data_IF_097839374953
#
_entry.id   IF_097839374953
#
_cell.length_a   1.000
_cell.length_b   1.000
_cell.length_c   1.000
_cell.angle_alpha   90.00
_cell.angle_beta   90.00
_cell.angle_gamma   90.00
#
_symmetry.space_group_name_H-M   'P 1'
#
loop_
_entity.id
_entity.type
_entity.pdbx_description
1 polymer ?
#
# COMPACT_ATOMS: atom_id res chain seq x y z
N UNK A 1 -4.54 -26.28 -10.81
CA UNK A 1 -3.40 -25.27 -10.75
C UNK A 1 -2.62 -25.78 -9.57
N UNK A 2 -1.24 -25.94 -9.17
CA UNK A 2 -0.58 -25.77 -8.00
C UNK A 2 -0.81 -25.03 -7.10
N UNK A 3 -1.08 -25.34 -5.92
CA UNK A 3 -1.19 -24.44 -4.68
C UNK A 3 -0.42 -23.24 -4.85
N UNK A 4 0.81 -22.93 -5.27
CA UNK A 4 2.01 -22.48 -5.54
C UNK A 4 1.40 -21.34 -6.81
N UNK A 5 1.12 -21.87 -7.62
CA UNK A 5 0.75 -20.73 -8.75
C UNK A 5 -0.39 -19.81 -8.60
N UNK A 6 -1.36 -20.72 -7.87
CA UNK A 6 -2.34 -19.79 -7.32
C UNK A 6 -2.17 -18.63 -6.35
N UNK A 7 -1.48 -19.26 -5.16
CA UNK A 7 -0.95 -17.46 -4.77
C UNK A 7 0.19 -16.62 -5.17
N UNK A 8 0.65 -16.95 -6.32
CA UNK A 8 1.79 -16.20 -7.25
C UNK A 8 0.68 -15.01 -7.98
N UNK A 9 -0.76 -15.88 -8.80
CA UNK A 9 -1.46 -15.69 -9.37
C UNK A 9 -2.07 -14.11 -8.08
N UNK A 10 -2.78 -14.28 -7.15
CA UNK A 10 -3.40 -13.68 -6.61
C UNK A 10 -2.16 -12.61 -5.51
N UNK A 11 -1.31 -12.89 -5.65
CA UNK A 11 0.05 -12.16 -5.16
C UNK A 11 0.26 -11.06 -5.94
N UNK A 12 0.74 -11.32 -7.54
CA UNK A 12 0.26 -10.61 -8.72
C UNK A 12 -0.40 -9.39 -9.41
N UNK A 13 -1.53 -10.05 -8.95
CA UNK A 13 -3.11 -9.50 -9.23
C UNK A 13 -3.22 -7.82 -8.30
N UNK A 14 -3.26 -8.22 -6.70
CA UNK A 14 -3.34 -7.90 -5.59
C UNK A 14 -2.44 -6.22 -5.91
N UNK A 15 -0.90 -7.11 -6.35
CA UNK A 15 0.08 -5.77 -6.15
C UNK A 15 0.06 -5.11 -7.46
N UNK A 16 -0.19 -5.82 -8.53
CA UNK A 16 -0.59 -4.88 -9.86
C UNK A 16 -1.57 -4.09 -10.19
N UNK A 17 -2.92 -3.90 -9.03
CA UNK A 17 -4.19 -3.09 -9.17
C UNK A 17 -3.64 -2.30 -8.27
N UNK A 18 -3.05 -2.90 -6.94
CA UNK A 18 -2.61 -1.77 -5.81
C UNK A 18 -1.61 -0.47 -6.67
N UNK A 19 -0.59 -0.97 -7.25
CA UNK A 19 0.15 -0.20 -7.91
C UNK A 19 -0.11 0.99 -8.89
N UNK A 20 -1.51 0.02 -9.72
CA UNK A 20 -1.94 1.13 -10.36
C UNK A 20 -3.06 2.39 -10.11
N UNK A 21 -3.98 2.00 -9.17
CA UNK A 21 -4.20 3.01 -8.16
C UNK A 21 -3.67 3.78 -7.76
N UNK A 22 -2.34 3.83 -6.67
CA UNK A 22 -1.18 4.51 -6.81
C UNK A 22 -0.77 5.53 -8.23
N UNK A 23 -0.80 4.69 -9.63
CA UNK A 23 -0.35 5.28 -10.69
C UNK A 23 -0.93 6.23 -11.09
N UNK A 24 -2.33 5.95 -10.75
CA UNK A 24 -3.41 6.84 -11.37
C UNK A 24 -3.14 7.75 -10.63
N UNK A 25 -3.76 7.81 -8.81
CA UNK A 25 -3.63 9.34 -8.39
C UNK A 25 -2.02 10.29 -8.51
N UNK A 26 -0.98 9.19 -8.16
CA UNK A 26 0.22 10.26 -8.63
C UNK A 26 -0.41 11.46 -9.57
N UNK A 27 -0.41 10.39 -11.06
CA UNK A 27 -0.66 11.29 -12.15
C UNK A 27 -1.81 12.25 -11.98
N UNK A 28 -3.01 12.09 -11.07
CA UNK A 28 -3.83 13.51 -10.86
C UNK A 28 -3.20 14.64 -10.25
N UNK A 29 -1.95 13.92 -9.39
CA UNK A 29 -1.34 15.17 -8.44
C UNK A 29 -0.24 15.78 -8.93
N UNK A 30 0.28 14.92 -9.37
CA UNK A 30 2.02 15.26 -9.73
C UNK A 30 2.23 15.19 -11.90
N UNK A 31 0.88 14.60 -12.36
CA UNK A 31 1.40 14.24 -13.79
C UNK A 31 2.51 13.71 -13.96
N UNK A 32 2.71 13.80 -14.90
CA UNK A 32 3.84 13.08 -15.61
C UNK A 32 5.25 13.04 -15.20
N UNK A 33 5.17 14.19 -13.87
CA UNK A 33 6.72 14.35 -13.54
C UNK A 33 6.75 12.69 -12.33
N UNK A 34 5.60 12.15 -12.24
CA UNK A 34 5.93 10.71 -11.45
C UNK A 34 6.53 9.49 -11.42
N UNK A 35 7.00 9.73 -13.40
CA UNK A 35 7.73 8.87 -13.84
C UNK A 35 9.21 9.34 -13.97
N UNK A 36 9.57 10.33 -13.53
CA UNK A 36 11.13 10.77 -12.76
C UNK A 36 11.19 10.50 -11.81
N UNK A 37 12.46 9.90 -11.69
CA UNK A 37 12.99 9.16 -10.68
C UNK A 37 13.54 10.01 -9.55
N UNK A 38 13.66 11.36 -9.27
CA UNK A 38 14.23 12.55 -8.84
C UNK A 38 13.13 12.81 -8.15
N UNK A 39 11.95 12.95 -8.66
CA UNK A 39 10.88 13.62 -8.39
C UNK A 39 10.18 12.84 -6.73
N UNK A 40 9.62 14.18 -6.00
CA UNK A 40 9.08 13.95 -4.92
C UNK A 40 7.52 12.36 -5.57
N UNK A 41 7.22 12.82 -6.93
CA UNK A 41 5.62 12.08 -7.09
C UNK A 41 6.02 10.63 -7.74
N UNK A 42 7.61 10.42 -7.86
CA UNK A 42 7.92 9.16 -7.86
C UNK A 42 7.82 8.38 -6.69
N UNK A 43 8.83 8.62 -5.65
CA UNK A 43 8.71 8.22 -4.27
C UNK A 43 7.53 8.07 -3.80
N UNK A 44 6.99 8.49 -4.00
CA UNK A 44 5.47 8.79 -3.31
C UNK A 44 4.47 7.82 -4.09
N UNK A 45 4.21 8.06 -5.53
CA UNK A 45 3.24 7.11 -5.79
C UNK A 45 3.88 6.09 -6.39
N UNK A 46 4.94 5.54 -7.02
CA UNK A 46 5.81 4.99 -7.58
C UNK A 46 5.89 3.75 -6.63
N UNK A 47 7.02 4.06 -5.86
CA UNK A 47 8.16 3.53 -4.81
C UNK A 47 7.03 2.93 -3.64
N UNK A 48 6.35 3.84 -3.20
CA UNK A 48 5.69 3.75 -1.93
C UNK A 48 4.23 3.02 -2.47
N UNK A 49 3.65 3.49 -3.90
CA UNK A 49 2.65 2.33 -3.81
C UNK A 49 3.06 1.20 -4.18
N UNK A 50 4.00 0.92 -4.52
CA UNK A 50 4.46 -0.90 -4.97
C UNK A 50 5.29 -1.49 -4.26
N UNK A 51 5.73 -0.90 -3.07
CA UNK A 51 5.78 -1.70 -1.46
C UNK A 51 4.78 -1.81 -0.66
N UNK A 52 3.93 -0.67 -0.49
CA UNK A 52 2.41 -1.10 0.07
C UNK A 52 1.44 -2.24 -0.43
N UNK A 53 1.42 -1.80 -1.94
CA UNK A 53 0.82 -3.38 -2.81
C UNK A 53 1.30 -4.35 -2.31
N UNK A 54 2.54 -5.02 -2.93
CA UNK A 54 3.05 -6.07 -2.39
C UNK A 54 2.99 -6.24 -0.48
N UNK A 55 3.04 -5.27 0.27
CA UNK A 55 2.97 -6.06 1.46
C UNK A 55 1.68 -6.12 2.36
N UNK A 56 0.27 -5.51 1.23
CA UNK A 56 -0.99 -6.30 1.35
C UNK A 56 -1.40 -7.42 0.70
N UNK A 57 -0.43 -7.27 -0.25
CA UNK A 57 -0.63 -8.40 -1.25
C UNK A 57 -0.39 -10.01 -0.28
N UNK A 58 1.29 -9.85 0.32
CA UNK A 58 1.21 -10.68 1.62
C UNK A 58 0.51 -10.72 2.56
N UNK A 59 -0.18 -10.09 3.00
CA UNK A 59 -1.13 -10.10 4.29
C UNK A 59 -2.79 -11.20 3.45
N UNK A 60 -2.82 -10.06 2.62
CA UNK A 60 -4.05 -11.19 1.99
C UNK A 60 -4.22 -12.16 1.42
N UNK A 61 -2.78 -13.25 1.14
CA UNK A 61 -2.42 -14.19 0.17
C UNK A 61 -1.78 -15.42 1.71
N UNK A 62 -0.92 -14.61 2.29
CA UNK A 62 0.00 -15.32 3.69
C UNK A 62 -0.34 -15.62 4.87
N UNK A 63 -1.16 -14.32 5.07
CA UNK A 63 -1.97 -13.75 6.17
C UNK A 63 -0.73 -12.54 6.98
N UNK A 64 -1.06 -12.58 8.26
CA UNK A 64 -0.52 -11.11 9.19
C UNK A 64 1.12 -11.21 9.58
N UNK A 65 1.53 -12.43 9.53
CA UNK A 65 3.04 -13.16 9.77
C UNK A 65 4.35 -12.70 8.73
N UNK A 66 3.63 -13.36 7.90
CA UNK A 66 4.33 -12.94 6.26
C UNK A 66 4.32 -11.60 5.90
N UNK A 67 3.31 -10.72 6.20
CA UNK A 67 2.82 -9.20 6.17
C UNK A 67 4.46 -8.17 7.09
N UNK A 68 4.55 -9.06 8.01
CA UNK A 68 5.43 -8.49 8.74
C UNK A 68 6.62 -8.67 8.00
N UNK A 69 7.28 -10.00 8.10
CA UNK A 69 8.50 -10.08 7.03
C UNK A 69 8.53 -9.89 6.00
N UNK A 70 7.78 -9.46 4.92
CA UNK A 70 7.96 -8.86 3.99
C UNK A 70 7.87 -7.20 3.94
N UNK A 71 7.01 -6.57 5.11
CA UNK A 71 7.27 -5.24 5.03
C UNK A 71 8.78 -4.89 5.80
N UNK A 72 9.22 -5.63 6.85
CA UNK A 72 10.27 -5.70 7.07
C UNK A 72 11.23 -5.58 5.83
N UNK A 73 11.29 -6.66 4.83
CA UNK A 73 12.50 -6.96 3.71
C UNK A 73 12.77 -5.94 2.74
N UNK A 74 11.06 -4.90 2.20
CA UNK A 74 10.65 -4.55 1.42
C UNK A 74 11.99 -3.04 1.90
N UNK A 75 10.64 -2.61 3.09
CA UNK A 75 11.21 -1.89 4.03
C UNK A 75 12.77 -1.52 3.73
N UNK A 76 13.88 -2.80 4.15
CA UNK A 76 15.46 -2.81 3.53
C UNK A 76 15.76 -2.76 2.61
N UNK A 77 14.81 -3.20 1.15
CA UNK A 77 15.28 -2.89 0.24
C UNK A 77 15.32 -1.56 -0.17
N UNK A 78 13.49 -0.99 0.29
CA UNK A 78 13.85 0.65 -0.31
C UNK A 78 14.95 1.63 0.71
N UNK A 79 15.10 1.15 1.71
CA UNK A 79 16.23 1.91 2.73
C UNK A 79 17.37 1.63 2.04
N UNK A 80 17.72 0.70 1.05
CA UNK A 80 19.38 0.36 0.53
C UNK A 80 19.24 1.65 -0.85
N UNK A 81 18.00 1.53 -1.58
CA UNK A 81 18.06 2.17 -2.64
C UNK A 81 17.84 3.53 -2.60
N UNK A 82 16.62 4.19 -1.61
CA UNK A 82 16.68 5.11 -1.28
C UNK A 82 18.45 5.87 -0.80
N UNK A 83 18.45 5.28 0.01
CA UNK A 83 19.68 6.00 0.64
C UNK A 83 20.90 6.60 -0.36
N UNK A 84 21.01 5.80 -1.59
CA UNK A 84 21.67 6.28 -2.72
C UNK A 84 21.12 7.57 -3.28
N UNK A 85 19.78 8.19 -2.90
CA UNK A 85 18.82 9.32 -4.01
C UNK A 85 18.76 10.37 -2.79
N UNK A 86 18.61 9.98 -1.54
CA UNK A 86 17.87 10.93 -0.09
C UNK A 86 18.88 10.90 0.70
N UNK A 87 19.09 11.52 1.83
CA UNK A 87 19.69 11.34 2.98
C UNK A 87 19.45 10.33 3.52
N UNK A 88 20.21 9.84 4.68
CA UNK A 88 19.77 8.39 5.14
C UNK A 88 18.73 8.21 6.18
N UNK A 89 18.99 9.74 6.99
CA UNK A 89 18.03 9.86 8.20
C UNK A 89 16.41 9.76 7.00
N UNK A 90 16.25 10.24 5.89
CA UNK A 90 15.29 10.52 5.48
C UNK A 90 14.71 9.19 4.83
N UNK A 91 16.28 8.53 4.31
CA UNK A 91 15.57 7.14 3.72
C UNK A 91 15.16 5.99 4.77
N UNK A 92 15.70 6.74 5.87
CA UNK A 92 14.95 5.33 7.17
C UNK A 92 13.85 5.78 7.73
N UNK A 93 13.64 6.68 7.90
CA UNK A 93 12.18 7.03 8.07
C UNK A 93 11.17 7.04 6.99
N UNK A 94 11.22 7.38 5.99
CA UNK A 94 10.31 7.04 5.37
C UNK A 94 10.35 4.99 4.11
N UNK A 95 11.35 4.39 4.51
CA UNK A 95 11.55 3.24 4.26
C UNK A 95 10.69 2.24 5.41
N UNK A 96 11.58 2.59 6.57
CA UNK A 96 10.51 1.86 7.76
C UNK A 96 9.42 2.67 8.46
N UNK A 97 9.51 3.84 8.49
CA UNK A 97 8.25 4.43 9.41
C UNK A 97 7.31 4.25 8.39
N UNK A 98 7.08 4.48 6.91
CA UNK A 98 5.74 4.37 6.37
C UNK A 98 5.39 2.87 6.33
N UNK A 99 6.44 1.36 6.14
CA UNK A 99 6.48 0.17 5.73
C UNK A 99 5.39 -0.39 7.07
N UNK A 100 5.94 0.25 8.27
CA UNK A 100 5.43 -0.42 9.87
C UNK A 100 3.77 -0.04 9.52
N UNK A 101 3.24 1.30 9.13
CA UNK A 101 2.15 1.69 9.58
C UNK A 101 1.46 0.99 8.26
N UNK A 102 1.65 0.18 7.44
CA UNK A 102 1.11 -0.18 6.51
C UNK A 102 0.98 -1.54 7.13
N UNK A 103 1.93 -2.47 8.39
CA UNK A 103 1.71 -3.51 9.21
C UNK A 103 0.65 -3.21 10.13
N UNK A 104 0.58 -2.12 10.46
CA UNK A 104 -0.29 -1.48 12.13
C UNK A 104 -2.08 -1.31 10.97
N UNK A 105 -1.74 -1.12 9.97
CA UNK A 105 -2.81 -0.93 9.19
C UNK A 105 -3.28 -2.17 9.03
N UNK A 106 -2.79 -3.44 8.15
CA UNK A 106 -2.94 -4.75 8.16
C UNK A 106 -3.64 -5.49 9.03
N UNK A 107 -2.99 -5.35 10.46
CA UNK A 107 -3.86 -5.53 11.80
C UNK A 107 -5.02 -5.00 11.93
N UNK A 108 -5.22 -3.78 11.70
CA UNK A 108 -6.25 -2.71 11.95
C UNK A 108 -7.53 -3.80 10.89
N UNK A 109 -6.95 -3.92 9.79
CA UNK A 109 -7.82 -4.11 9.02
C UNK A 109 -8.43 -5.71 9.58
N UNK A 110 -7.71 -6.64 10.26
CA UNK A 110 -8.04 -7.97 10.42
C UNK A 110 -8.95 -8.08 11.50
N UNK A 111 -8.43 -6.92 12.32
CA UNK A 111 -9.55 -7.10 13.74
C UNK A 111 -10.32 -6.26 14.07
N UNK A 112 -10.50 -5.10 13.45
CA UNK A 112 -11.43 -3.69 13.68
C UNK A 112 -11.93 -3.45 13.00
N UNK A 113 -11.55 -3.15 11.68
CA UNK A 113 -12.34 -2.53 10.42
C UNK A 113 -12.65 -3.77 9.69
N UNK A 114 -12.86 -4.78 9.59
CA UNK A 114 -13.70 -6.15 9.13
C UNK A 114 -15.27 -5.54 9.03
N UNK A 115 -15.90 -4.88 10.24
CA UNK A 115 -17.19 -4.49 10.25
C UNK A 115 -17.50 -3.23 9.29
N UNK A 116 -16.79 -2.59 8.93
CA UNK A 116 -17.02 -1.16 8.05
C UNK A 116 -17.05 -1.39 6.68
N UNK A 117 -17.36 -2.46 5.83
CA UNK A 117 -18.15 -2.68 4.71
C UNK A 117 -17.05 -1.41 3.53
N UNK A 118 -17.20 -0.79 3.38
CA UNK A 118 -16.57 -0.26 2.26
C UNK A 118 -15.69 1.16 2.77
N UNK A 119 -16.42 1.49 3.89
CA UNK A 119 -15.57 2.40 5.00
C UNK A 119 -14.65 2.24 5.34
N UNK A 120 -14.07 1.11 5.82
CA UNK A 120 -12.57 0.83 6.07
C UNK A 120 -11.53 1.52 5.07
N UNK A 121 -11.87 1.95 3.74
CA UNK A 121 -10.88 2.30 3.27
C UNK A 121 -10.47 4.05 3.04
N UNK A 122 -11.54 4.91 3.49
CA UNK A 122 -11.46 5.72 4.02
C UNK A 122 -10.86 5.94 5.48
N UNK A 123 -10.94 5.34 6.40
CA UNK A 123 -10.11 5.40 7.61
C UNK A 123 -8.40 4.69 7.24
N UNK A 124 -8.59 3.72 6.02
CA UNK A 124 -7.21 3.62 5.79
C UNK A 124 -6.62 4.90 5.43
N UNK A 125 -6.93 5.85 4.15
CA UNK A 125 -6.71 6.47 3.71
C UNK A 125 -6.54 8.26 4.75
N UNK A 126 -7.50 8.21 5.83
CA UNK A 126 -7.18 9.33 7.14
C UNK A 126 -6.11 8.82 7.74
N UNK A 127 -5.83 7.45 8.02
CA UNK A 127 -4.41 7.16 8.63
C UNK A 127 -3.40 7.22 8.05
N UNK A 128 -3.07 7.12 6.56
CA UNK A 128 -2.09 7.32 5.90
C UNK A 128 -2.03 8.56 5.54
N UNK A 129 -2.92 9.57 5.73
CA UNK A 129 -2.74 11.30 5.81
C UNK A 129 -1.58 11.73 6.98
N UNK A 130 -2.48 11.12 8.36
CA UNK A 130 -2.09 11.52 9.15
C UNK A 130 -0.41 10.81 9.36
N UNK A 131 0.08 9.54 8.92
CA UNK A 131 0.98 9.60 8.87
C UNK A 131 1.87 9.96 8.54
N UNK A 132 1.95 10.26 7.06
CA UNK A 132 2.26 11.55 6.45
C UNK A 132 2.95 12.50 7.06
N UNK A 133 1.69 13.06 7.81
CA UNK A 133 2.30 14.39 8.72
C UNK A 133 3.09 14.29 9.80
N UNK A 134 2.91 12.87 10.33
CA UNK A 134 3.52 12.72 11.78
C UNK A 134 5.25 11.94 11.41
N UNK A 135 5.58 11.54 10.25
CA UNK A 135 6.56 11.21 9.58
C UNK A 135 7.47 12.54 9.21
N UNK A 136 6.60 13.30 8.53
CA UNK A 136 7.20 15.12 8.53
C UNK A 136 7.40 15.97 9.41
N UNK A 137 6.74 15.59 10.33
CA UNK A 137 6.94 16.40 11.62
C UNK A 137 8.39 15.64 12.58
N UNK A 138 8.47 14.37 12.72
CA UNK A 138 9.62 13.41 13.21
C UNK A 138 10.61 14.06 12.34
N UNK A 139 10.70 14.43 11.27
CA UNK A 139 11.83 14.60 9.87
C UNK A 139 12.48 15.96 10.71
N UNK A 140 11.24 16.88 10.55
CA UNK A 140 11.68 18.19 11.02
C UNK A 140 11.86 18.88 12.49
N UNK A 141 11.59 17.79 13.50
CA UNK A 141 12.47 17.91 14.47
C UNK A 141 13.70 17.60 14.75
N UNK A 142 13.85 16.30 13.89
CA UNK A 142 14.93 15.52 13.80
C UNK A 142 16.42 16.41 13.24
N UNK A 143 15.74 16.86 11.97
CA UNK A 143 16.69 17.64 10.88
C UNK A 143 16.83 19.31 12.03
N UNK A 144 16.40 19.65 12.64
CA UNK A 144 16.89 20.62 13.79
C UNK A 144 15.92 22.14 12.73
N UNK A 145 15.05 21.79 11.80
CA UNK A 145 14.51 23.01 10.94
C UNK A 145 13.57 24.15 11.50
N UNK A 146 14.27 25.27 11.63
CA UNK A 146 13.58 26.75 12.95
C UNK A 146 11.86 26.38 12.38
N UNK A 147 11.40 25.93 10.97
CA UNK A 147 10.25 26.13 10.69
C UNK A 147 10.09 25.67 9.52
N UNK A 148 9.11 24.62 9.15
CA UNK A 148 8.26 24.07 8.39
C UNK A 148 6.76 24.55 7.57
N UNK A 149 6.97 25.39 6.76
CA UNK A 149 5.84 26.30 6.14
C UNK A 149 4.33 24.83 6.32
N UNK A 150 3.54 25.36 7.29
CA UNK A 150 2.17 24.69 7.04
C UNK A 150 1.47 24.16 5.46
N UNK A 151 1.55 24.47 4.70
CA UNK A 151 1.07 24.38 3.38
C UNK A 151 1.92 22.63 2.94
N UNK A 152 3.21 22.40 3.55
CA UNK A 152 3.99 21.33 3.63
C UNK A 152 3.32 20.09 4.07
N UNK A 153 3.06 20.59 5.46
CA UNK A 153 2.11 19.14 6.07
C UNK A 153 0.81 19.24 5.67
N UNK A 154 0.07 20.18 5.13
CA UNK A 154 -1.30 19.92 4.15
C UNK A 154 -1.33 19.33 3.07
N UNK A 155 -0.21 19.54 2.22
CA UNK A 155 0.28 18.81 1.00
C UNK A 155 0.55 17.36 1.62
N UNK A 156 1.35 16.96 2.61
CA UNK A 156 1.66 15.38 2.71
C UNK A 156 0.57 14.78 3.86
N UNK A 157 -0.59 15.53 4.13
CA UNK A 157 -1.75 14.75 4.50
C UNK A 157 -2.42 14.28 3.16
N UNK A 158 -2.46 15.42 2.25
CA UNK A 158 -3.66 14.89 1.27
C UNK A 158 -2.68 14.30 0.09
N UNK A 159 -1.80 13.90 0.18
CA UNK A 159 -0.56 12.65 -0.47
C UNK A 159 -0.64 11.66 -0.23
N UNK A 160 -0.65 11.46 1.79
CA UNK A 160 -1.42 10.20 2.21
C UNK A 160 -2.55 9.72 2.28
N UNK A 161 -3.52 10.77 2.05
CA UNK A 161 -4.84 10.32 1.62
C UNK A 161 -5.25 9.41 0.70
N UNK A 162 -4.72 10.29 -0.29
CA UNK A 162 -5.22 10.17 -2.01
C UNK A 162 -4.41 8.91 -2.35
N UNK A 163 -2.86 8.37 -1.62
CA UNK A 163 -2.48 7.31 -2.01
C UNK A 163 -3.07 6.06 -1.02
N UNK A 164 -3.77 6.40 0.18
CA UNK A 164 -3.80 5.60 1.00
C UNK A 164 -5.56 5.07 0.59
N UNK A 165 -6.26 5.75 -0.19
CA UNK A 165 -7.76 5.95 -0.41
C UNK A 165 -7.77 4.42 -2.16
N UNK A 166 -6.37 5.19 -2.61
CA UNK A 166 -6.05 4.32 -4.26
C UNK A 166 -5.49 3.27 -4.34
N UNK A 167 -4.82 2.74 -3.03
CA UNK A 167 -4.21 1.58 -3.04
C UNK A 167 -5.50 0.71 -2.02
N UNK A 168 -6.13 1.33 -1.40
CA UNK A 168 -7.22 0.34 -0.78
C UNK A 168 -8.80 0.32 -2.10
N UNK A 169 -8.67 0.79 -3.09
CA UNK A 169 -9.58 0.60 -4.01
C UNK A 169 -9.58 -0.14 -4.95
N UNK A 170 -7.51 -0.03 -5.43
CA UNK A 170 -7.20 -1.29 -5.86
C UNK A 170 -7.12 -2.85 -5.31
N UNK A 171 -6.85 -2.59 -4.15
CA UNK A 171 -6.95 -4.13 -3.71
C UNK A 171 -8.16 -4.96 -2.96
N UNK A 172 -9.32 -3.92 -2.95
CA UNK A 172 -11.01 -4.21 -3.15
C UNK A 172 -11.18 -4.55 -4.73
N UNK A 173 -11.00 -4.11 -4.97
CA UNK A 173 -11.03 -5.08 -6.95
C UNK A 173 -10.11 -5.78 -6.91
N UNK A 174 -9.21 -5.83 -6.47
CA UNK A 174 -8.44 -7.16 -6.99
C UNK A 174 -8.98 -8.29 -5.77
N UNK A 175 -9.44 -8.38 -4.59
CA UNK A 175 -10.02 -9.35 -3.77
C UNK A 175 -11.65 -9.69 -4.71
N UNK A 176 -12.29 -8.61 -5.28
CA UNK A 176 -13.70 -8.88 -5.67
C UNK A 176 -13.40 -10.23 -6.56
N UNK A 177 -11.92 -9.75 -7.63
CA UNK A 177 -12.07 -10.70 -8.49
C UNK A 177 -11.33 -12.09 -8.69
N UNK A 178 -10.74 -11.95 -7.26
CA UNK A 178 -9.92 -13.33 -6.98
C UNK A 178 -11.38 -14.00 -5.93
N UNK A 179 -12.26 -13.24 -5.15
CA UNK A 179 -13.38 -14.33 -4.99
C UNK A 179 -14.76 -14.68 -6.13
N UNK A 180 -14.70 -14.10 -7.29
CA UNK A 180 -15.61 -14.19 -8.77
C UNK A 180 -15.03 -15.57 -8.99
N UNK A 181 -13.18 -15.34 -9.47
CA UNK A 181 -12.65 -16.41 -10.15
C UNK A 181 -13.11 -17.79 -9.15
N UNK A 182 -12.93 -17.60 -7.83
CA UNK A 182 -13.12 -18.78 -6.60
C UNK A 182 -14.50 -19.12 -7.01
N UNK A 183 -15.75 -18.58 -7.09
CA UNK A 183 -17.28 -18.90 -7.11
C UNK A 183 -17.13 -19.75 -8.20
N UNK A 184 -16.66 -19.32 -9.50
CA UNK A 184 -16.55 -20.07 -10.63
C UNK A 184 -15.79 -21.23 -10.47
N UNK A 185 -14.99 -21.29 -9.53
CA UNK A 185 -14.39 -22.58 -9.81
C UNK A 185 -15.13 -23.81 -9.19
N UNK A 186 -15.56 -23.14 -7.66
CA UNK A 186 -16.55 -23.90 -6.93
C UNK A 186 -17.52 -24.48 -7.60
N UNK A 187 -18.71 -23.45 -8.78
CA UNK A 187 -19.06 -24.02 -9.00
C UNK A 187 -18.69 -25.28 -10.27
N UNK A 188 -17.61 -25.16 -10.91
CA UNK A 188 -17.27 -26.38 -11.72
C UNK A 188 -16.95 -27.37 -11.35
N UNK A 189 -16.44 -27.76 -9.91
CA UNK A 189 -16.28 -28.95 -8.83
C UNK A 189 -17.50 -29.54 -8.26
N UNK A 190 -18.69 -28.44 -8.39
CA UNK A 190 -20.22 -29.26 -7.83
C UNK A 190 -20.50 -30.67 -9.33
N UNK A 191 -20.76 -31.92 -8.61
CA UNK A 191 -21.36 -32.66 -9.61
C UNK A 191 -22.61 -32.20 -9.65
N UNK A 192 -22.69 -32.10 -11.41
CA UNK A 192 -24.08 -32.07 -11.90
C UNK A 192 -24.66 -33.32 -11.75
N UNK A 193 -25.46 -33.21 -10.15
CA UNK A 193 -26.60 -34.05 -9.41
C UNK A 193 -27.68 -33.68 -9.61
N UNK A 194 -28.30 -34.07 -10.79
CA UNK A 194 -29.69 -34.56 -10.62
C UNK A 194 -30.46 -33.25 -12.01
N UNK A 195 -30.43 -33.86 -13.02
CA UNK A 195 -31.36 -33.56 -14.15
C UNK A 195 -31.58 -34.67 -14.30
N UNK A 196 -32.50 -35.53 -13.50
CA UNK A 196 -33.13 -36.62 -14.44
C UNK A 196 -34.48 -36.77 -14.21
#
# INVERSE_FOLDING_TARGET
MNLWLGELWRLCLITFLGLAGSVIAGLMIYGGTIFIPESSGFAYYILFGLSTSFIFAFYHVRGLSNTITAAVSTGAVIFVLGSFWMPVLNAAIWSFGVNLSVVVLAFLFERKLAYFKQWKFVVVGIVYGAIFVLLTLAIGVLTKVASLPPELFQRNFLDGLWLGLSLGVGVEIAESIIHSVDLHRQDKKLPIKGRG
#
